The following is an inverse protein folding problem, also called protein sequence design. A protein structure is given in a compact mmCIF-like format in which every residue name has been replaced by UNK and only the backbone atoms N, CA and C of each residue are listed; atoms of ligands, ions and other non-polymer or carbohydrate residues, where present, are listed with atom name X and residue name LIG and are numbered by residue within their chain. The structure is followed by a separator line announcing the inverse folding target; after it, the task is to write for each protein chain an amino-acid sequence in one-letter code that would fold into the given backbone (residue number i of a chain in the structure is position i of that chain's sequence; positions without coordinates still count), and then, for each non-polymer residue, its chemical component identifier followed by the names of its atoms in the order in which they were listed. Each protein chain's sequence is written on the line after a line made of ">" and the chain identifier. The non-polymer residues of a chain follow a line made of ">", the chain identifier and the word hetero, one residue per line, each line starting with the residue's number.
data_IF_628525742738
#
_entry.id   IF_628525742738
#
_cell.length_a   1.000
_cell.length_b   1.000
_cell.length_c   1.000
_cell.angle_alpha   90.00
_cell.angle_beta   90.00
_cell.angle_gamma   90.00
#
_symmetry.space_group_name_H-M   'P 1'
#
loop_
_entity.id
_entity.type
_entity.pdbx_description
1 polymer ?
#
# COMPACT_ATOMS: atom_id res chain seq x y z
N UNK A 1 15.34 26.40 -27.17
CA UNK A 1 14.93 25.64 -26.83
C UNK A 1 14.76 25.44 -25.24
N UNK A 2 13.17 24.73 -25.60
CA UNK A 2 12.39 24.80 -24.38
C UNK A 2 12.74 23.49 -23.62
N UNK A 3 13.05 23.99 -22.67
CA UNK A 3 13.43 22.21 -21.20
C UNK A 3 11.79 21.98 -21.17
N UNK A 4 11.52 20.96 -21.87
CA UNK A 4 9.93 20.05 -21.47
C UNK A 4 10.13 19.57 -20.44
N UNK A 5 10.32 20.35 -19.19
CA UNK A 5 9.65 19.99 -18.33
C UNK A 5 8.34 18.84 -18.01
N UNK A 6 8.61 17.14 -18.32
CA UNK A 6 7.72 16.16 -18.48
C UNK A 6 7.44 16.33 -16.94
N UNK A 7 6.25 17.24 -16.46
CA UNK A 7 5.41 16.57 -15.42
C UNK A 7 5.12 15.32 -15.56
N UNK A 8 6.09 14.07 -15.17
CA UNK A 8 5.62 12.78 -14.71
C UNK A 8 4.33 13.42 -13.79
N UNK A 9 3.36 12.28 -13.44
CA UNK A 9 2.13 12.83 -12.57
C UNK A 9 2.85 12.08 -12.07
N UNK A 10 3.64 12.38 -11.05
CA UNK A 10 3.56 12.10 -9.45
C UNK A 10 2.63 12.16 -9.08
N UNK A 11 1.42 11.11 -9.22
CA UNK A 11 0.28 10.96 -8.51
C UNK A 11 0.75 10.69 -7.23
N UNK A 12 0.58 11.89 -6.52
CA UNK A 12 0.82 11.85 -5.11
C UNK A 12 0.18 10.74 -4.59
N UNK A 13 0.81 9.39 -4.22
CA UNK A 13 0.28 7.93 -3.78
C UNK A 13 0.30 8.76 -2.31
N UNK A 14 -1.16 8.77 -1.36
CA UNK A 14 -1.34 8.86 -0.37
C UNK A 14 -1.12 7.67 0.49
N UNK A 15 -0.46 7.59 1.44
CA UNK A 15 0.04 6.45 2.44
C UNK A 15 -0.62 6.39 3.55
N UNK A 16 -1.24 5.31 4.20
CA UNK A 16 -1.41 4.87 5.19
C UNK A 16 -0.84 4.18 6.35
N UNK A 17 -0.46 5.04 7.55
CA UNK A 17 -0.14 4.23 8.56
C UNK A 17 -0.84 3.38 9.32
N UNK A 18 -0.28 2.36 10.07
CA UNK A 18 -0.50 1.12 10.44
C UNK A 18 -2.43 1.65 11.72
N UNK A 19 -2.20 2.75 12.48
CA UNK A 19 -3.37 3.45 12.76
C UNK A 19 -4.61 3.62 12.28
N UNK A 20 -4.16 4.50 10.69
CA UNK A 20 -4.80 4.88 9.57
C UNK A 20 -5.45 3.21 9.02
N UNK A 21 -4.76 2.65 8.88
CA UNK A 21 -5.09 1.19 8.40
C UNK A 21 -6.34 0.48 9.12
N UNK A 22 -6.10 0.56 10.34
CA UNK A 22 -6.78 0.23 11.69
C UNK A 22 -8.44 0.89 11.50
N UNK A 23 -8.19 1.89 11.04
CA UNK A 23 -9.44 3.07 11.11
C UNK A 23 -10.60 2.79 10.00
N UNK A 24 -9.91 2.67 9.07
CA UNK A 24 -9.97 2.03 7.44
C UNK A 24 -10.84 1.28 6.97
N UNK A 25 -9.89 0.16 7.51
CA UNK A 25 -10.58 -1.36 7.39
C UNK A 25 -11.83 -1.72 8.49
N UNK A 26 -11.68 -0.94 9.27
CA UNK A 26 -12.34 -1.21 10.73
C UNK A 26 -11.64 -2.15 11.44
N UNK A 27 -10.88 -2.83 11.42
CA UNK A 27 -10.03 -4.11 11.57
C UNK A 27 -9.20 -3.70 12.75
N UNK A 28 -9.32 -4.96 14.19
CA UNK A 28 -7.91 -4.67 14.96
C UNK A 28 -6.99 -4.72 14.38
N UNK A 29 -5.61 -3.75 14.86
CA UNK A 29 -4.45 -3.80 14.82
C UNK A 29 -4.11 -5.32 14.28
N UNK A 30 -3.91 -6.28 15.22
CA UNK A 30 -3.53 -7.65 15.04
C UNK A 30 -4.12 -8.29 13.65
N UNK A 31 -4.94 -8.36 13.36
CA UNK A 31 -5.51 -8.32 11.89
C UNK A 31 -5.14 -7.52 11.03
N UNK A 32 -4.92 -6.29 10.88
CA UNK A 32 -3.94 -5.20 9.91
C UNK A 32 -2.61 -6.35 9.82
N UNK A 33 -2.04 -6.56 10.51
CA UNK A 33 -1.12 -6.92 10.86
C UNK A 33 -1.08 -8.07 9.69
N UNK A 34 -1.27 -9.10 10.39
CA UNK A 34 -2.20 -10.99 9.80
C UNK A 34 -2.28 -10.41 8.22
N UNK A 35 -3.04 -9.48 7.83
CA UNK A 35 -3.23 -9.15 6.27
C UNK A 35 -2.28 -8.74 6.10
N UNK A 36 -0.90 -7.97 6.40
CA UNK A 36 0.64 -8.12 6.00
C UNK A 36 1.16 -9.53 5.67
N UNK A 37 1.30 -10.22 6.77
CA UNK A 37 1.88 -11.52 7.23
C UNK A 37 1.53 -12.40 5.60
N UNK A 38 -0.25 -12.04 5.83
CA UNK A 38 -0.74 -13.38 4.67
C UNK A 38 -0.53 -12.60 3.01
N UNK A 39 0.13 -11.73 3.28
CA UNK A 39 0.35 -11.07 1.72
C UNK A 39 -0.87 -10.14 0.62
N UNK A 40 -1.82 -10.62 1.63
CA UNK A 40 -3.10 -9.62 1.22
C UNK A 40 -2.35 -7.90 1.37
N UNK A 41 -1.78 -7.28 1.86
CA UNK A 41 -0.72 -5.62 1.59
C UNK A 41 0.29 -6.24 1.67
N UNK A 42 0.53 -4.84 1.04
CA UNK A 42 2.27 -4.39 0.96
C UNK A 42 2.22 -3.12 1.42
N UNK A 43 3.76 -2.55 2.19
CA UNK A 43 3.73 -1.41 2.41
C UNK A 43 5.11 -0.94 2.73
N UNK A 44 6.07 -0.23 3.04
CA UNK A 44 7.11 0.13 2.42
C UNK A 44 7.33 1.23 3.53
N UNK A 45 9.00 1.73 4.14
CA UNK A 45 9.04 2.63 4.98
C UNK A 45 8.79 4.19 4.53
N UNK A 46 7.79 5.22 5.05
CA UNK A 46 7.66 6.30 4.21
C UNK A 46 8.11 7.57 5.79
N UNK A 47 8.72 8.55 5.12
CA UNK A 47 8.98 9.49 6.22
C UNK A 47 9.14 9.01 7.66
N UNK A 48 10.08 7.58 7.82
CA UNK A 48 10.46 7.41 9.21
C UNK A 48 9.46 5.88 9.34
N UNK A 49 8.42 6.16 9.00
CA UNK A 49 7.19 4.97 9.31
C UNK A 49 6.67 3.89 8.05
N UNK A 50 6.06 2.46 9.05
CA UNK A 50 5.99 1.74 7.76
C UNK A 50 4.07 2.08 7.13
N UNK A 51 3.99 1.91 5.71
CA UNK A 51 2.51 2.66 5.77
C UNK A 51 2.30 1.99 4.48
N UNK A 52 1.32 1.76 3.84
CA UNK A 52 0.95 1.06 2.83
C UNK A 52 -0.08 2.03 1.97
N UNK A 53 0.26 1.77 0.89
CA UNK A 53 -0.59 2.74 -0.69
C UNK A 53 -2.01 2.47 -0.28
N UNK A 54 -2.53 3.48 0.10
CA UNK A 54 -4.24 3.80 0.33
C UNK A 54 -5.05 3.27 -1.00
N UNK A 55 -4.21 3.41 -2.09
CA UNK A 55 -5.02 2.56 -3.69
C UNK A 55 -5.03 1.57 -3.50
N UNK A 56 -4.54 0.68 -2.47
CA UNK A 56 -4.63 -0.54 -2.07
C UNK A 56 -5.33 -1.26 -1.13
N UNK A 57 -6.60 -0.27 -0.61
CA UNK A 57 -7.49 -0.31 0.17
C UNK A 57 -8.45 0.42 -0.93
N UNK A 58 -9.99 -0.72 -1.25
CA UNK A 58 -11.38 -0.23 -2.03
C UNK A 58 -12.45 -0.95 -1.04
N UNK A 59 -13.16 -0.21 -1.23
CA UNK A 59 -14.32 -0.52 -0.33
C UNK A 59 -14.14 -0.97 1.31
N UNK A 60 -12.88 -0.60 1.84
CA UNK A 60 -12.59 -1.20 3.09
C UNK A 60 -11.94 -2.45 3.05
N UNK A 61 -11.47 -2.51 2.01
CA UNK A 61 -10.76 -4.20 2.06
C UNK A 61 -9.58 -4.22 0.97
N UNK A 62 -8.65 -4.63 1.45
CA UNK A 62 -7.61 -4.80 0.12
C UNK A 62 -7.97 -4.98 -0.67
N UNK A 63 -7.53 -4.66 -1.83
CA UNK A 63 -7.26 -4.96 -3.08
C UNK A 63 -7.31 -6.47 -3.63
N UNK A 64 -8.21 -7.15 -4.20
CA UNK A 64 -8.13 -8.80 -4.05
C UNK A 64 -6.91 -8.90 -5.12
N UNK A 65 -6.60 -8.36 -6.34
CA UNK A 65 -5.67 -8.20 -7.44
C UNK A 65 -4.06 -8.30 -7.08
N UNK A 66 -4.16 -7.98 -5.46
CA UNK A 66 -2.39 -7.78 -5.27
C UNK A 66 -1.78 -8.80 -4.53
N UNK A 67 -2.79 -9.44 -3.69
CA UNK A 67 -2.10 -10.88 -3.57
C UNK A 67 -0.93 -11.29 -5.11
N UNK A 68 -1.68 -12.02 -5.67
CA UNK A 68 -1.12 -12.82 -6.43
C UNK A 68 -0.02 -11.82 -7.18
N UNK A 69 -0.06 -10.56 -7.37
CA UNK A 69 1.15 -9.49 -7.64
C UNK A 69 2.45 -9.73 -6.65
N UNK A 70 1.98 -9.34 -5.22
CA UNK A 70 3.38 -9.72 -4.19
C UNK A 70 3.75 -11.19 -4.32
N UNK A 71 3.07 -12.45 -4.59
CA UNK A 71 3.55 -13.34 -4.56
C UNK A 71 4.18 -13.65 -5.60
N UNK A 72 4.02 -12.91 -6.69
CA UNK A 72 4.96 -13.22 -8.12
C UNK A 72 6.39 -12.34 -7.77
N UNK A 73 6.26 -11.32 -7.33
CA UNK A 73 7.20 -10.33 -6.98
C UNK A 73 8.27 -10.96 -6.31
N UNK A 74 7.64 -11.13 -5.37
CA UNK A 74 8.48 -12.05 -4.18
C UNK A 74 9.90 -13.08 -4.84
N UNK A 75 8.93 -13.93 -5.67
CA UNK A 75 9.69 -14.97 -6.31
C UNK A 75 10.59 -15.00 -7.33
N UNK A 76 10.52 -13.31 -7.58
CA UNK A 76 11.51 -12.41 -9.18
C UNK A 76 12.75 -11.82 -8.28
N UNK A 77 13.04 -12.01 -6.99
CA UNK A 77 14.65 -12.00 -6.15
C UNK A 77 14.88 -10.39 -6.49
#
# INVERSE_FOLDING_TARGET
>A
MAVVTNPSPATETAWLTMPELVEVLGEPLGRVRRLLDESQLIGSKRHGAFAVPAVFIVDGHPLPSLRGTIIVLHDAG
#
